data_IF_474680313709
#
_entry.id   IF_474680313709
#
_cell.length_a   1.000
_cell.length_b   1.000
_cell.length_c   1.000
_cell.angle_alpha   90.00
_cell.angle_beta   90.00
_cell.angle_gamma   90.00
#
_symmetry.space_group_name_H-M   'P 1'
#
loop_
_entity.id
_entity.type
_entity.pdbx_description
1 polymer ?
#
# COMPACT_ATOMS: atom_id res chain seq x y z
N UNK A 1 85.63 -0.54 46.35
CA UNK A 1 85.44 -1.44 45.43
C UNK A 1 83.96 -1.22 44.58
N UNK A 2 84.26 -0.39 43.70
CA UNK A 2 82.96 0.45 43.34
C UNK A 2 82.59 -0.34 41.75
N UNK A 3 81.21 -0.96 41.95
CA UNK A 3 81.06 -1.36 40.17
C UNK A 3 79.74 -0.48 39.89
N UNK A 4 79.87 0.22 38.59
CA UNK A 4 79.60 0.83 38.04
C UNK A 4 78.47 -0.02 36.91
N UNK A 5 76.77 0.17 37.27
CA UNK A 5 75.97 -0.28 36.57
C UNK A 5 75.66 0.11 35.04
N UNK A 6 76.03 -0.70 34.16
CA UNK A 6 75.92 0.24 32.72
C UNK A 6 74.16 0.26 32.16
N UNK A 7 73.71 1.57 32.36
CA UNK A 7 72.36 1.80 32.26
C UNK A 7 72.09 1.58 30.23
N UNK A 8 71.70 0.63 30.00
CA UNK A 8 71.18 0.92 28.36
C UNK A 8 69.91 1.34 28.11
N UNK A 9 70.00 2.12 27.30
CA UNK A 9 68.98 2.53 26.83
C UNK A 9 68.41 1.78 25.89
N UNK A 10 66.73 2.01 26.05
CA UNK A 10 65.98 1.32 25.01
C UNK A 10 65.85 2.27 23.26
N UNK A 11 66.38 1.71 22.36
CA UNK A 11 66.22 2.04 20.84
C UNK A 11 64.97 2.48 20.31
N UNK A 12 64.61 3.88 20.86
CA UNK A 12 63.51 4.14 20.17
C UNK A 12 63.42 3.42 18.32
N UNK A 13 62.38 2.98 18.18
CA UNK A 13 61.86 2.42 16.72
C UNK A 13 60.98 3.25 15.93
N UNK A 14 61.53 3.87 15.34
CA UNK A 14 60.65 4.84 14.22
C UNK A 14 59.37 4.01 13.45
N UNK A 15 58.56 5.15 13.31
CA UNK A 15 57.21 4.86 12.81
C UNK A 15 57.51 4.13 11.02
N UNK A 16 57.78 3.11 10.72
CA UNK A 16 57.55 2.32 9.16
C UNK A 16 57.05 3.24 8.39
N UNK A 17 57.79 3.35 7.73
CA UNK A 17 57.34 4.25 6.48
C UNK A 17 56.54 3.53 5.35
N UNK A 18 55.08 3.42 5.44
CA UNK A 18 54.55 2.67 4.72
C UNK A 18 55.06 2.80 2.77
N UNK A 19 55.42 2.05 2.38
CA UNK A 19 55.71 1.85 0.93
C UNK A 19 54.83 2.71 0.19
N UNK A 20 55.44 3.41 -0.69
CA UNK A 20 54.43 4.25 -1.67
C UNK A 20 53.87 4.12 -2.73
N UNK A 21 54.00 2.07 -2.88
CA UNK A 21 53.62 1.56 -3.92
C UNK A 21 52.12 1.37 -2.78
N UNK A 22 52.30 0.83 -1.65
CA UNK A 22 50.69 0.38 -0.51
C UNK A 22 50.12 1.44 -0.70
N UNK A 23 50.55 3.04 -0.31
CA UNK A 23 49.76 4.01 -0.54
C UNK A 23 48.73 4.53 -2.63
N UNK A 24 49.68 3.96 -2.97
CA UNK A 24 49.31 4.37 -4.45
C UNK A 24 47.93 3.07 -4.67
N UNK A 25 48.30 1.71 -3.81
CA UNK A 25 47.57 0.69 -4.14
C UNK A 25 45.81 1.23 -3.66
N UNK A 26 46.14 1.46 -2.16
CA UNK A 26 45.11 2.42 -1.26
C UNK A 26 44.27 3.27 -1.70
N UNK A 27 44.89 4.08 -2.37
CA UNK A 27 43.72 5.47 -2.96
C UNK A 27 43.44 5.02 -4.17
N UNK A 28 43.89 4.26 -5.27
CA UNK A 28 43.60 3.45 -6.17
C UNK A 28 42.35 2.87 -5.66
N UNK A 29 42.29 1.86 -4.92
CA UNK A 29 41.31 1.21 -4.23
C UNK A 29 39.82 1.82 -3.79
N UNK A 30 40.32 3.16 -2.94
CA UNK A 30 39.37 3.99 -2.68
C UNK A 30 38.51 4.68 -3.97
N UNK A 31 38.99 4.67 -5.31
CA UNK A 31 38.62 5.47 -5.95
C UNK A 31 38.06 4.20 -7.10
N UNK A 32 38.36 2.91 -7.13
CA UNK A 32 37.40 1.74 -7.35
C UNK A 32 36.22 1.64 -6.19
N UNK A 33 36.22 2.07 -5.27
CA UNK A 33 34.74 1.90 -3.89
C UNK A 33 34.25 3.28 -3.94
N UNK A 34 34.30 4.50 -5.23
CA UNK A 34 33.33 5.15 -5.12
C UNK A 34 32.22 4.36 -6.41
N UNK A 35 31.19 3.79 -5.47
CA UNK A 35 30.17 2.78 -5.89
C UNK A 35 29.67 3.86 -6.18
N UNK A 36 29.11 3.46 -7.52
CA UNK A 36 28.34 4.21 -8.27
C UNK A 36 26.68 4.76 -7.52
N UNK A 37 26.83 5.81 -7.14
CA UNK A 37 25.85 5.66 -6.79
C UNK A 37 24.70 6.12 -7.35
N UNK A 38 23.55 4.73 -7.84
CA UNK A 38 22.65 5.00 -8.88
C UNK A 38 21.15 5.72 -8.70
N UNK A 39 21.62 7.19 -9.53
CA UNK A 39 20.50 7.98 -8.43
C UNK A 39 19.14 7.36 -8.51
N UNK A 40 18.25 7.86 -7.81
CA UNK A 40 17.07 7.12 -7.50
C UNK A 40 16.47 7.89 -8.62
N UNK A 41 15.63 7.03 -9.49
CA UNK A 41 14.99 7.97 -10.65
C UNK A 41 13.75 8.43 -9.88
N UNK A 42 13.77 10.04 -10.55
CA UNK A 42 13.06 11.21 -10.10
C UNK A 42 11.48 10.61 -10.82
N UNK A 43 10.50 9.89 -9.61
CA UNK A 43 9.42 9.10 -10.63
C UNK A 43 8.19 10.14 -9.93
N UNK A 44 6.92 10.21 -10.70
CA UNK A 44 5.35 10.69 -10.23
C UNK A 44 4.84 9.99 -10.82
N UNK A 45 3.77 10.00 -9.61
CA UNK A 45 2.50 9.18 -10.40
C UNK A 45 0.72 9.91 -10.34
N UNK A 46 0.18 9.42 -11.04
CA UNK A 46 -1.18 9.78 -10.59
C UNK A 46 -2.15 8.95 -10.22
N UNK A 47 -1.35 8.53 -9.89
CA UNK A 47 -2.23 6.35 -8.80
C UNK A 47 -1.46 6.22 -7.11
N UNK A 48 -2.51 5.96 -6.76
CA UNK A 48 -2.23 5.85 -5.19
C UNK A 48 -1.32 4.51 -5.22
N UNK A 49 -1.84 3.60 -5.82
CA UNK A 49 -1.44 2.28 -5.77
C UNK A 49 -0.15 1.79 -6.33
N UNK A 50 0.05 2.64 -7.18
CA UNK A 50 1.22 2.95 -7.63
C UNK A 50 2.62 3.45 -6.77
N UNK A 51 1.96 4.13 -5.88
CA UNK A 51 2.63 5.62 -5.17
C UNK A 51 3.03 4.43 -3.81
N UNK A 52 1.97 3.45 -3.58
CA UNK A 52 2.36 2.87 -2.08
C UNK A 52 3.20 1.65 -3.21
N UNK A 53 3.43 1.09 -4.20
CA UNK A 53 4.28 0.07 -4.75
C UNK A 53 6.00 0.78 -4.57
N UNK A 54 5.78 2.09 -4.96
CA UNK A 54 6.86 2.25 -5.25
C UNK A 54 7.51 2.75 -3.72
N UNK A 55 6.79 3.16 -3.06
CA UNK A 55 7.80 3.13 -1.33
C UNK A 55 8.09 2.10 -1.20
N UNK A 56 7.59 0.77 -1.26
CA UNK A 56 7.62 -0.33 -0.86
C UNK A 56 8.92 -0.68 -1.18
N UNK A 57 9.40 -0.27 -2.75
CA UNK A 57 10.52 -0.21 -3.04
C UNK A 57 11.61 0.71 -3.48
N UNK A 58 11.67 1.09 -1.82
CA UNK A 58 12.17 2.16 -1.68
C UNK A 58 12.86 3.32 -2.59
N UNK A 59 11.65 3.57 -3.69
CA UNK A 59 11.86 4.28 -4.69
C UNK A 59 10.43 5.78 -3.82
N UNK A 60 11.00 7.04 -3.51
CA UNK A 60 9.75 8.13 -3.13
C UNK A 60 9.73 8.59 -4.06
N UNK A 61 8.02 8.82 -4.55
CA UNK A 61 8.23 9.86 -5.58
C UNK A 61 7.86 10.95 -4.99
N UNK A 62 8.54 12.00 -6.12
CA UNK A 62 9.07 12.97 -5.78
C UNK A 62 7.64 14.29 -6.51
N UNK A 63 6.03 13.63 -7.02
CA UNK A 63 5.20 13.76 -7.21
C UNK A 63 4.08 13.00 -6.98
N UNK A 64 3.08 13.38 -6.81
CA UNK A 64 1.69 12.22 -6.30
C UNK A 64 -0.10 13.09 -6.18
N UNK A 65 -0.23 12.75 -6.87
CA UNK A 65 -1.84 13.58 -7.49
C UNK A 65 -2.76 13.25 -6.36
N UNK A 66 -3.40 14.45 -5.56
CA UNK A 66 -4.39 14.59 -4.50
C UNK A 66 -3.54 13.90 -3.13
N UNK A 67 -2.32 14.37 -3.02
CA UNK A 67 -1.56 14.22 -1.66
C UNK A 67 -2.94 14.02 -0.28
N UNK A 68 -3.47 14.49 -0.33
CA UNK A 68 -4.64 15.12 0.90
C UNK A 68 -5.21 13.51 1.18
N UNK A 69 -5.93 13.25 -0.35
CA UNK A 69 -6.37 12.18 -0.80
C UNK A 69 -6.26 10.86 -0.14
N UNK A 70 -4.98 10.73 -0.74
CA UNK A 70 -4.05 9.44 -0.61
C UNK A 70 -3.68 9.51 1.19
N UNK A 71 -3.32 10.32 1.83
CA UNK A 71 -3.35 10.26 3.18
C UNK A 71 -4.97 9.81 4.15
N UNK A 72 -5.64 10.07 3.63
CA UNK A 72 -7.33 9.78 4.09
C UNK A 72 -7.51 8.25 3.27
N UNK A 73 -7.73 8.10 2.26
CA UNK A 73 -8.36 6.56 1.86
C UNK A 73 -7.08 5.64 1.87
N UNK A 74 -5.63 5.94 1.82
CA UNK A 74 -4.56 5.03 1.70
C UNK A 74 -4.14 4.63 2.93
N UNK A 75 -3.88 5.77 3.74
CA UNK A 75 -3.49 5.02 5.12
C UNK A 75 -2.29 4.45 5.98
N UNK A 76 -1.38 4.78 4.25
CA UNK A 76 0.37 3.67 4.29
C UNK A 76 0.22 3.00 3.00
N UNK A 77 1.93 2.88 2.64
CA UNK A 77 2.29 3.29 3.51
C UNK A 77 2.56 4.94 3.50
N UNK A 78 3.07 6.21 4.50
CA UNK A 78 3.09 7.38 4.06
C UNK A 78 4.34 8.09 3.09
N UNK A 79 3.84 9.14 2.29
CA UNK A 79 4.34 9.92 1.49
C UNK A 79 5.54 10.41 2.17
N UNK A 80 7.01 10.32 1.58
CA UNK A 80 7.97 11.75 1.65
C UNK A 80 7.32 12.84 2.39
N UNK A 81 7.61 13.46 3.27
CA UNK A 81 7.32 14.76 3.27
C UNK A 81 7.45 15.90 1.94
N UNK A 82 8.91 15.57 1.39
CA UNK A 82 9.09 16.39 0.11
C UNK A 82 8.51 16.15 -0.96
N UNK A 83 7.38 15.20 -0.92
CA UNK A 83 6.65 14.43 -2.35
C UNK A 83 5.62 15.73 -2.46
N UNK A 84 5.43 16.26 -3.45
CA UNK A 84 4.93 17.53 -4.24
C UNK A 84 3.29 17.06 -4.98
N UNK A 85 2.51 18.08 -4.33
CA UNK A 85 1.17 17.92 -4.72
C UNK A 85 1.15 17.94 -5.79
N UNK A 86 0.88 17.60 -6.80
CA UNK A 86 0.48 17.96 -8.39
C UNK A 86 -0.47 17.87 -9.05
N UNK A 87 -1.37 18.31 -7.94
CA UNK A 87 -3.22 18.58 -8.57
C UNK A 87 -4.08 17.24 -8.41
N UNK A 88 -4.95 17.60 -9.07
CA UNK A 88 -6.12 16.28 -9.20
C UNK A 88 -5.19 15.15 -10.25
N UNK A 89 -5.48 14.09 -9.79
CA UNK A 89 -5.25 12.71 -10.10
C UNK A 89 -5.83 12.66 -12.06
N UNK A 90 -7.01 13.44 -11.98
CA UNK A 90 -7.71 12.97 -13.30
C UNK A 90 -7.38 14.37 -14.54
N UNK A 91 -6.96 15.91 -13.12
CA UNK A 91 -6.24 16.66 -14.39
C UNK A 91 -5.64 16.73 -13.61
N UNK A 92 -3.95 16.77 -13.48
CA UNK A 92 -2.23 16.84 -13.46
C UNK A 92 -2.59 18.86 -13.49
N UNK A 93 -1.74 19.29 -12.47
CA UNK A 93 -0.78 20.55 -12.84
C UNK A 93 0.55 20.00 -13.75
N UNK A 94 0.28 21.08 -15.44
CA UNK A 94 1.16 20.24 -15.88
C UNK A 94 2.23 21.23 -16.49
N UNK A 95 2.34 22.68 -15.43
CA UNK A 95 3.42 23.29 -15.25
C UNK A 95 4.31 23.04 -13.91
N UNK A 96 3.52 22.18 -12.83
CA UNK A 96 4.54 22.17 -12.05
C UNK A 96 4.83 20.51 -12.01
N UNK A 97 4.29 19.62 -12.88
CA UNK A 97 5.14 18.50 -13.80
C UNK A 97 6.34 18.89 -14.35
N UNK A 98 6.16 19.94 -15.33
CA UNK A 98 7.18 20.63 -15.79
C UNK A 98 8.34 21.28 -15.10
N UNK A 99 7.98 21.58 -14.20
CA UNK A 99 9.04 22.02 -13.20
C UNK A 99 9.71 21.14 -12.13
N UNK A 100 9.26 19.76 -11.68
CA UNK A 100 9.85 18.81 -11.35
C UNK A 100 10.41 18.06 -12.05
N UNK A 101 10.57 18.36 -13.39
CA UNK A 101 11.43 17.60 -14.44
C UNK A 101 11.81 15.69 -13.99
N UNK A 102 11.05 15.32 -13.94
CA UNK A 102 10.78 14.12 -14.09
C UNK A 102 11.31 12.72 -14.96
N UNK A 103 12.05 11.89 -14.51
CA UNK A 103 12.75 10.56 -15.37
C UNK A 103 11.77 9.67 -15.65
N UNK A 104 10.38 9.92 -15.33
CA UNK A 104 9.11 9.06 -15.76
C UNK A 104 8.35 9.31 -15.16
N UNK A 105 7.08 9.10 -15.78
CA UNK A 105 5.70 9.41 -14.92
C UNK A 105 4.49 8.18 -14.83
N UNK A 106 4.60 7.52 -14.15
CA UNK A 106 3.61 6.27 -13.99
C UNK A 106 1.68 6.69 -13.89
N UNK A 107 1.26 5.75 -14.26
CA UNK A 107 -0.13 5.55 -14.39
C UNK A 107 -0.75 4.36 -14.24
N UNK A 108 -1.53 3.86 -14.15
CA UNK A 108 -2.41 3.27 -14.78
C UNK A 108 -3.61 3.06 -15.69
N UNK A 109 -4.34 2.17 -16.24
CA UNK A 109 -5.61 2.38 -17.61
C UNK A 109 -6.69 3.30 -16.68
N UNK A 110 -6.67 3.54 -15.55
CA UNK A 110 -7.51 4.38 -15.37
C UNK A 110 -7.51 6.19 -15.93
N UNK A 111 -5.97 6.39 -15.84
CA UNK A 111 -5.75 7.74 -16.29
C UNK A 111 -5.00 7.47 -17.97
N UNK A 112 -5.56 6.64 -18.80
CA UNK A 112 -4.84 6.36 -20.28
C UNK A 112 -4.57 7.60 -20.98
N UNK A 113 -6.47 8.14 -20.63
CA UNK A 113 -6.55 9.58 -21.49
C UNK A 113 -5.33 10.69 -20.99
N UNK A 114 -4.49 10.77 -20.07
CA UNK A 114 -3.74 11.51 -19.70
C UNK A 114 -2.28 11.08 -20.89
N UNK A 115 -1.86 9.95 -20.97
CA UNK A 115 -1.11 9.45 -21.28
C UNK A 115 -0.34 10.71 -22.33
N UNK A 116 -1.35 10.90 -23.46
CA UNK A 116 -0.20 11.80 -24.37
C UNK A 116 -0.10 12.87 -23.88
N UNK A 117 -0.85 13.62 -23.34
CA UNK A 117 -0.36 14.70 -22.65
C UNK A 117 0.57 14.63 -21.32
N UNK A 118 0.72 13.85 -20.82
CA UNK A 118 2.20 13.55 -19.98
C UNK A 118 3.02 13.36 -20.66
N UNK A 119 3.26 12.76 -21.60
CA UNK A 119 4.37 12.61 -22.40
C UNK A 119 4.59 13.48 -23.32
N UNK A 120 4.54 14.87 -22.83
CA UNK A 120 5.10 16.51 -23.59
C UNK A 120 6.55 16.54 -22.65
N UNK A 121 6.05 15.35 -21.06
CA UNK A 121 7.11 16.23 -19.89
C UNK A 121 8.19 15.36 -20.13
N UNK A 122 7.67 13.82 -19.78
CA UNK A 122 8.50 12.79 -19.65
C UNK A 122 7.61 11.47 -19.92
N UNK A 123 8.53 10.43 -20.51
CA UNK A 123 8.66 9.29 -20.68
C UNK A 123 7.22 8.47 -19.96
N UNK A 124 6.14 8.14 -20.53
CA UNK A 124 4.82 7.80 -19.85
C UNK A 124 4.68 6.13 -19.61
N UNK A 125 4.58 6.00 -18.39
CA UNK A 125 4.63 4.10 -18.33
C UNK A 125 3.38 3.22 -17.53
N UNK A 126 2.52 2.90 -18.43
CA UNK A 126 1.34 2.33 -17.69
C UNK A 126 1.87 1.39 -17.04
N UNK A 127 1.10 0.82 -15.32
CA UNK A 127 1.06 -0.25 -14.83
C UNK A 127 -0.46 -0.71 -14.16
N UNK A 128 -0.79 -1.56 -15.30
CA UNK A 128 -2.45 -1.92 -15.13
C UNK A 128 -2.52 -3.36 -14.40
N UNK A 129 -3.69 -3.15 -13.67
CA UNK A 129 -4.04 -4.28 -12.72
C UNK A 129 -5.36 -4.68 -13.33
N UNK A 130 -6.36 -3.63 -13.03
CA UNK A 130 -7.47 -4.03 -13.69
C UNK A 130 -7.97 -4.62 -15.05
N UNK A 131 -7.51 -3.95 -15.87
CA UNK A 131 -8.21 -4.00 -17.28
C UNK A 131 -7.18 -5.29 -17.64
N UNK A 132 -6.16 -5.86 -17.55
CA UNK A 132 -5.81 -7.18 -17.90
C UNK A 132 -6.56 -8.24 -17.61
N UNK A 133 -6.23 -9.62 -18.11
CA UNK A 133 -6.27 -10.62 -18.30
C UNK A 133 -6.02 -11.47 -16.89
N UNK A 134 -7.02 -12.22 -16.47
CA UNK A 134 -6.67 -13.33 -15.13
C UNK A 134 -7.15 -12.67 -13.97
N UNK A 135 -6.59 -12.92 -12.73
CA UNK A 135 -6.82 -12.90 -11.72
C UNK A 135 -6.20 -11.57 -10.65
N UNK A 136 -6.85 -10.58 -10.13
CA UNK A 136 -6.51 -9.37 -9.84
C UNK A 136 -4.94 -9.41 -9.08
N UNK A 137 -4.96 -10.52 -8.11
CA UNK A 137 -3.77 -10.77 -7.42
C UNK A 137 -2.68 -10.83 -8.16
N UNK A 138 -2.69 -12.07 -9.38
CA UNK A 138 -1.21 -12.08 -10.21
C UNK A 138 -1.41 -10.78 -10.99
N UNK A 139 -2.12 -10.05 -11.11
CA UNK A 139 -1.99 -8.67 -12.02
C UNK A 139 -1.36 -7.64 -11.30
N UNK A 140 -1.74 -8.21 -9.58
CA UNK A 140 -0.89 -6.82 -8.68
C UNK A 140 0.75 -7.67 -8.96
N UNK A 141 0.44 -8.68 -8.64
CA UNK A 141 2.18 -9.28 -8.48
C UNK A 141 2.80 -9.14 -10.05
N UNK A 142 2.50 -9.22 -10.89
CA UNK A 142 2.88 -8.58 -12.24
C UNK A 142 3.18 -7.33 -12.25
N UNK A 143 2.47 -6.03 -12.11
CA UNK A 143 2.21 -4.80 -11.46
C UNK A 143 3.57 -4.65 -11.20
N UNK A 144 3.43 -5.02 -9.97
CA UNK A 144 4.92 -5.03 -8.86
C UNK A 144 6.33 -5.36 -9.40
N UNK A 145 6.28 -6.52 -10.38
CA UNK A 145 7.38 -7.03 -10.83
C UNK A 145 7.77 -5.88 -12.22
N UNK A 146 6.68 -5.60 -12.84
CA UNK A 146 7.18 -4.64 -14.00
C UNK A 146 7.55 -3.47 -13.13
N UNK A 147 6.48 -2.79 -12.30
CA UNK A 147 7.11 -1.30 -11.57
C UNK A 147 8.42 -1.43 -11.23
N UNK A 148 9.46 -2.43 -10.50
CA UNK A 148 10.59 -2.95 -9.51
C UNK A 148 11.64 -3.09 -11.13
N UNK A 149 11.05 -3.70 -12.38
CA UNK A 149 12.53 -3.33 -13.76
C UNK A 149 12.04 -1.51 -13.70
N UNK A 150 11.15 -1.07 -13.92
CA UNK A 150 10.94 0.32 -14.74
C UNK A 150 11.84 1.13 -14.04
N UNK A 151 12.28 0.68 -12.28
CA UNK A 151 12.76 1.72 -11.55
C UNK A 151 14.24 0.98 -10.59
N UNK A 152 14.99 0.15 -11.45
CA UNK A 152 16.41 -0.48 -11.11
C UNK A 152 15.78 -1.00 -9.79
N UNK A 153 14.45 -1.97 -9.16
CA UNK A 153 14.34 -2.67 -8.25
C UNK A 153 13.73 -3.85 -7.98
N UNK A 154 14.16 -4.35 -8.94
CA UNK A 154 14.22 -6.13 -9.24
C UNK A 154 14.23 -7.05 -8.06
N UNK A 155 15.16 -6.77 -7.12
CA UNK A 155 15.18 -7.53 -6.45
C UNK A 155 14.63 -6.60 -5.06
N UNK A 156 14.37 -6.01 -4.55
CA UNK A 156 13.14 -5.53 -3.89
C UNK A 156 11.84 -5.63 -4.25
N UNK A 157 11.23 -5.93 -5.68
CA UNK A 157 10.20 -6.23 -5.99
C UNK A 157 9.75 -7.87 -5.71
N UNK A 158 10.86 -8.27 -6.09
CA UNK A 158 10.67 -10.04 -5.41
C UNK A 158 11.19 -9.94 -3.94
N UNK A 159 11.31 -9.39 -2.97
CA UNK A 159 11.53 -9.58 -1.73
C UNK A 159 9.61 -8.95 -1.37
N UNK A 160 9.63 -7.95 -1.70
CA UNK A 160 7.93 -7.24 -1.63
C UNK A 160 6.79 -8.33 -1.70
N UNK A 161 6.82 -9.03 -2.59
CA UNK A 161 6.01 -10.13 -3.00
C UNK A 161 6.24 -11.10 -1.87
N UNK A 162 7.44 -11.63 -1.69
CA UNK A 162 7.70 -12.70 -1.12
C UNK A 162 7.18 -12.46 0.94
N UNK A 163 7.72 -11.14 1.07
CA UNK A 163 7.20 -10.68 2.31
C UNK A 163 6.11 -10.58 2.55
N UNK A 164 4.81 -9.80 1.96
CA UNK A 164 3.40 -9.83 1.63
C UNK A 164 2.66 -11.18 1.66
N UNK A 165 3.47 -12.53 0.52
CA UNK A 165 2.59 -13.66 0.52
C UNK A 165 2.75 -14.06 2.06
N UNK A 166 4.04 -13.71 2.63
CA UNK A 166 4.41 -14.50 4.56
C UNK A 166 3.18 -13.49 5.05
N UNK A 167 3.31 -12.16 5.41
CA UNK A 167 2.82 -11.63 6.06
C UNK A 167 1.45 -12.33 5.73
N UNK A 168 0.35 -12.15 4.80
CA UNK A 168 -0.58 -13.21 4.67
C UNK A 168 -1.29 -13.83 5.36
N UNK A 169 0.21 -14.81 4.79
CA UNK A 169 -0.36 -16.26 5.59
C UNK A 169 -0.16 -16.48 7.23
N UNK A 170 0.74 -15.85 7.87
CA UNK A 170 0.67 -15.20 9.32
C UNK A 170 -0.58 -14.72 9.45
N UNK A 171 -1.24 -13.93 8.72
CA UNK A 171 -2.57 -13.47 9.14
C UNK A 171 -3.56 -14.53 9.16
N UNK A 172 -3.77 -15.41 8.10
CA UNK A 172 -4.82 -16.58 7.92
C UNK A 172 -4.92 -17.25 9.38
N UNK A 173 -3.30 -17.71 9.49
CA UNK A 173 -3.20 -18.32 10.65
C UNK A 173 -3.68 -18.04 11.89
N UNK A 174 -4.15 -16.51 11.64
CA UNK A 174 -5.11 -15.96 13.30
C UNK A 174 -6.58 -16.04 13.06
N UNK A 175 -6.78 -16.07 12.09
CA UNK A 175 -8.24 -16.24 11.72
C UNK A 175 -8.96 -17.14 12.56
N UNK A 176 -10.48 -17.14 13.12
CA UNK A 176 -11.23 -18.68 13.33
C UNK A 176 -11.44 -19.51 12.23
N UNK A 177 -11.34 -20.58 12.68
CA UNK A 177 -11.97 -21.63 11.21
C UNK A 177 -13.52 -21.50 11.03
N UNK A 178 -13.98 -21.11 11.92
CA UNK A 178 -15.76 -20.84 11.91
C UNK A 178 -16.07 -19.63 11.18
N UNK A 179 -15.46 -19.10 10.89
CA UNK A 179 -15.38 -17.24 10.25
C UNK A 179 -16.31 -17.50 8.96
N UNK A 180 -17.58 -16.73 9.48
CA UNK A 180 -18.41 -16.61 8.69
C UNK A 180 -18.40 -15.78 7.14
N UNK A 181 -18.91 -16.10 5.84
CA UNK A 181 -18.38 -15.51 4.77
C UNK A 181 -18.52 -14.17 4.74
N UNK A 182 -17.33 -13.71 4.34
CA UNK A 182 -17.32 -11.59 4.44
C UNK A 182 -18.35 -10.84 3.57
N UNK A 183 -19.03 -10.11 4.42
CA UNK A 183 -19.62 -9.11 3.09
C UNK A 183 -18.78 -8.06 3.35
N UNK A 184 -18.05 -7.40 2.57
CA UNK A 184 -17.13 -6.51 2.45
C UNK A 184 -17.62 -5.03 1.67
N UNK A 185 -18.09 -4.13 2.83
CA UNK A 185 -18.81 -3.29 2.14
C UNK A 185 -17.71 -1.32 2.56
N UNK A 186 -18.24 -0.03 2.24
CA UNK A 186 -17.83 0.97 2.49
C UNK A 186 -19.08 1.34 2.10
N UNK A 187 -18.91 2.49 3.00
CA UNK A 187 -20.34 3.24 2.69
C UNK A 187 -20.10 4.71 1.85
N UNK A 188 -21.32 5.17 0.72
CA UNK A 188 -21.42 6.21 0.22
C UNK A 188 -22.27 6.79 0.38
N UNK A 189 -23.49 6.77 1.01
CA UNK A 189 -23.90 7.54 1.76
C UNK A 189 -25.13 6.78 2.74
N UNK A 190 -26.18 7.40 3.26
CA UNK A 190 -26.78 6.91 3.73
C UNK A 190 -28.04 5.74 3.72
N UNK A 191 -27.61 5.26 1.95
CA UNK A 191 -28.69 4.76 1.10
C UNK A 191 -28.27 3.67 0.90
N UNK A 192 -26.64 4.21 0.38
CA UNK A 192 -25.67 3.70 -0.68
C UNK A 192 -24.60 3.02 0.07
N UNK A 193 -24.19 1.57 -0.69
CA UNK A 193 -22.75 1.10 -0.17
C UNK A 193 -22.08 0.57 -2.00
N UNK A 194 -20.75 0.57 -1.39
CA UNK A 194 -19.95 -0.05 -2.25
C UNK A 194 -19.76 -1.30 -1.79
N UNK A 195 -20.36 -2.35 -2.20
CA UNK A 195 -19.70 -3.81 -2.55
C UNK A 195 -18.42 -4.37 -2.61
N UNK A 196 -17.72 -5.50 -2.44
CA UNK A 196 -16.66 -6.04 -3.14
C UNK A 196 -16.70 -7.49 -3.45
N UNK A 197 -16.49 -7.48 -4.56
CA UNK A 197 -16.44 -8.73 -5.27
C UNK A 197 -14.88 -9.63 -5.67
N UNK A 198 -15.38 -10.28 -6.33
CA UNK A 198 -13.98 -11.25 -6.64
C UNK A 198 -13.24 -10.78 -7.16
N UNK A 199 -13.17 -9.90 -8.04
CA UNK A 199 -12.65 -8.99 -8.72
C UNK A 199 -12.12 -7.75 -7.98
N UNK A 200 -11.90 -7.57 -6.61
CA UNK A 200 -11.13 -6.73 -5.93
C UNK A 200 -10.03 -7.14 -5.13
N UNK A 201 -8.91 -6.68 -4.95
CA UNK A 201 -7.72 -7.05 -4.44
C UNK A 201 -8.36 -7.37 -2.79
N UNK A 202 -9.36 -6.66 -2.05
CA UNK A 202 -9.56 -6.76 -0.89
C UNK A 202 -10.05 -8.45 -0.40
N UNK A 203 -10.86 -8.46 -1.77
CA UNK A 203 -11.80 -10.61 -2.08
C UNK A 203 -10.61 -10.90 -2.07
N UNK A 204 -9.51 -10.79 -2.71
CA UNK A 204 -8.46 -11.61 -3.38
C UNK A 204 -7.60 -11.43 -2.34
N UNK A 205 -7.40 -11.04 -1.70
CA UNK A 205 -6.50 -11.42 -0.16
C UNK A 205 -6.79 -12.05 0.71
N UNK A 206 -8.75 -11.66 1.30
CA UNK A 206 -9.54 -12.79 1.67
C UNK A 206 -9.50 -13.64 1.47
N UNK A 207 -9.53 -14.17 0.54
CA UNK A 207 -9.02 -15.73 0.04
C UNK A 207 -7.98 -16.18 -0.06
N UNK A 208 -6.93 -15.61 0.47
CA UNK A 208 -5.70 -16.06 0.52
C UNK A 208 -5.62 -16.14 2.02
N UNK A 209 -6.42 -15.75 2.80
CA UNK A 209 -7.06 -16.06 4.35
C UNK A 209 -7.39 -17.01 4.43
N UNK A 210 -8.27 -18.02 3.34
CA UNK A 210 -9.00 -18.90 3.92
C UNK A 210 -10.04 -18.01 3.96
N UNK A 211 -10.77 -16.81 3.45
CA UNK A 211 -11.97 -16.26 4.33
C UNK A 211 -12.74 -16.52 3.05
N UNK A 212 -14.02 -16.54 2.95
CA UNK A 212 -14.79 -16.84 1.76
C UNK A 212 -15.47 -14.97 2.02
N UNK A 213 -16.10 -14.74 0.41
CA UNK A 213 -17.05 -13.52 -0.05
C UNK A 213 -18.35 -13.95 0.17
N UNK A 214 -18.96 -13.04 0.73
CA UNK A 214 -20.57 -13.35 0.79
C UNK A 214 -21.26 -12.35 -0.12
N UNK A 215 -20.70 -11.78 -1.13
CA UNK A 215 -21.28 -11.01 -1.66
C UNK A 215 -20.90 -12.01 -3.61
N UNK A 216 -21.95 -12.13 -3.97
CA UNK A 216 -22.22 -13.17 -5.49
C UNK A 216 -22.98 -12.54 -5.96
N UNK A 217 -23.17 -11.15 -6.51
CA UNK A 217 -24.05 -10.20 -7.13
C UNK A 217 -22.49 -9.92 -7.94
N UNK A 218 -23.29 -9.24 -9.14
CA UNK A 218 -22.35 -8.63 -10.66
C UNK A 218 -21.45 -7.56 -9.85
N UNK A 219 -20.61 -7.43 -10.12
CA UNK A 219 -19.61 -6.39 -10.11
C UNK A 219 -18.93 -5.42 -11.43
N UNK A 220 -18.20 -4.29 -11.59
CA UNK A 220 -17.76 -3.73 -12.52
C UNK A 220 -16.33 -4.35 -12.69
N UNK A 221 -15.81 -4.20 -13.17
CA UNK A 221 -14.14 -4.59 -13.76
C UNK A 221 -13.36 -4.37 -12.84
N UNK A 222 -13.49 -3.30 -11.99
CA UNK A 222 -13.27 -2.96 -10.35
C UNK A 222 -13.48 -3.58 -9.19
N UNK A 223 -13.88 -4.73 -9.39
CA UNK A 223 -14.02 -5.94 -9.03
C UNK A 223 -15.25 -5.28 -7.58
N UNK A 224 -15.91 -4.03 -7.81
CA UNK A 224 -17.24 -3.61 -6.98
C UNK A 224 -18.71 -3.17 -7.82
N UNK A 225 -19.58 -3.48 -6.74
CA UNK A 225 -20.60 -2.61 -7.56
C UNK A 225 -21.14 -1.49 -6.43
N UNK A 226 -22.06 -0.28 -6.48
CA UNK A 226 -22.55 0.51 -6.21
C UNK A 226 -24.09 -0.53 -6.09
N UNK A 227 -24.36 0.01 -4.73
CA UNK A 227 -26.08 -0.69 -4.36
C UNK A 227 -26.71 -0.08 -3.35
N UNK A 228 -27.95 0.01 -3.87
CA UNK A 228 -28.87 0.70 -2.12
C UNK A 228 -28.71 -0.55 -1.01
N UNK A 229 -28.20 -0.21 0.25
CA UNK A 229 -28.40 -1.20 1.44
C UNK A 229 -29.53 -2.06 1.28
N UNK A 230 -30.81 -1.44 0.74
CA UNK A 230 -31.73 -3.16 0.94
C UNK A 230 -31.49 -4.33 0.24
N UNK A 231 -30.51 -4.05 -1.10
CA UNK A 231 -30.15 -5.20 -1.58
C UNK A 231 -29.13 -6.07 -1.12
N UNK A 232 -28.78 -6.09 0.01
CA UNK A 232 -28.18 -6.58 1.22
C UNK A 232 -29.07 -7.77 2.20
N UNK A 233 -30.50 -7.55 1.94
CA UNK A 233 -31.69 -8.25 2.12
C UNK A 233 -31.13 -9.54 2.03
N UNK A 234 -30.99 -9.81 0.67
CA UNK A 234 -30.67 -11.34 0.30
C UNK A 234 -29.59 -12.32 1.16
N UNK A 235 -28.60 -11.39 1.72
CA UNK A 235 -27.79 -11.86 2.28
C UNK A 235 -27.97 -12.33 3.66
N UNK A 236 -28.32 -14.14 3.95
CA UNK A 236 -29.03 -14.25 5.21
C UNK A 236 -27.72 -14.90 5.85
N UNK A 237 -26.23 -15.04 6.15
CA UNK A 237 -25.30 -15.60 6.35
C UNK A 237 -23.83 -14.84 6.09
N UNK A 238 -23.30 -13.94 6.77
CA UNK A 238 -22.55 -13.05 6.79
C UNK A 238 -22.15 -12.41 8.10
N UNK A 239 -20.40 -12.26 8.00
CA UNK A 239 -19.94 -11.21 8.54
C UNK A 239 -19.54 -9.93 7.60
N UNK A 240 -20.46 -9.10 8.54
CA UNK A 240 -20.49 -7.81 7.87
C UNK A 240 -19.32 -6.84 8.36
N UNK A 241 -18.12 -6.02 6.88
CA UNK A 241 -17.24 -5.39 7.45
C UNK A 241 -17.24 -4.07 6.77
N UNK A 242 -17.24 -3.71 7.36
CA UNK A 242 -17.45 -2.19 6.99
C UNK A 242 -16.31 -1.36 7.06
N UNK A 243 -15.79 -0.89 5.55
CA UNK A 243 -14.27 -0.66 5.62
C UNK A 243 -14.69 1.25 5.54
N UNK A 244 -13.77 2.13 6.13
CA UNK A 244 -13.11 3.16 6.46
C UNK A 244 -12.65 3.41 5.27
N UNK A 245 -13.20 5.10 4.70
CA UNK A 245 -13.41 6.07 5.65
C UNK A 245 -15.16 6.08 5.51
N UNK A 246 -15.83 6.69 6.50
CA UNK A 246 -17.02 6.43 6.10
C UNK A 246 -17.40 7.99 6.33
N UNK A 247 -18.02 8.74 5.28
CA UNK A 247 -18.62 9.80 4.91
C UNK A 247 -19.23 10.88 5.96
N UNK A 248 -18.99 11.85 6.16
CA UNK A 248 -19.13 12.95 7.46
C UNK A 248 -20.49 12.51 7.51
N UNK A 249 -21.16 12.84 8.61
CA UNK A 249 -22.72 12.12 9.25
C UNK A 249 -23.51 11.02 8.71
N UNK A 250 -22.88 9.90 7.70
CA UNK A 250 -23.15 8.52 7.32
C UNK A 250 -23.37 7.79 8.61
N UNK A 251 -22.49 7.98 9.44
CA UNK A 251 -22.52 6.85 10.61
C UNK A 251 -23.17 7.11 11.21
N UNK A 252 -24.06 8.37 11.94
CA UNK A 252 -25.01 9.10 12.85
C UNK A 252 -26.42 8.26 12.42
N UNK A 253 -26.83 8.93 10.88
CA UNK A 253 -27.73 8.35 10.17
C UNK A 253 -27.91 6.78 10.13
N UNK A 254 -26.86 6.36 9.77
CA UNK A 254 -26.97 4.67 9.33
C UNK A 254 -27.60 4.02 10.79
N UNK A 255 -26.90 4.43 12.22
CA UNK A 255 -27.38 3.83 13.60
C UNK A 255 -28.74 4.05 13.65
N UNK A 256 -29.52 5.13 13.19
CA UNK A 256 -30.90 4.77 13.12
C UNK A 256 -31.65 4.37 11.97
N UNK A 257 -31.30 4.05 10.81
CA UNK A 257 -31.59 3.37 9.57
C UNK A 257 -32.24 1.85 9.71
N UNK A 258 -33.69 2.15 9.62
CA UNK A 258 -34.54 0.80 9.75
C UNK A 258 -34.35 0.03 8.59
N UNK A 259 -33.66 0.29 8.11
CA UNK A 259 -33.41 -1.08 6.63
C UNK A 259 -31.94 -1.56 6.96
N UNK A 260 -31.14 -1.11 7.57
CA UNK A 260 -29.56 -1.80 8.20
C UNK A 260 -29.35 -2.44 9.50
N UNK A 261 -30.82 -2.15 10.24
CA UNK A 261 -30.83 -2.02 11.22
C UNK A 261 -31.61 -4.09 10.62
N UNK A 262 -32.70 -3.66 9.94
CA UNK A 262 -33.57 -5.52 9.64
C UNK A 262 -32.81 -6.14 9.14
N UNK A 263 -31.16 -5.84 8.36
CA UNK A 263 -30.26 -6.61 7.24
C UNK A 263 -29.82 -8.08 8.13
N UNK A 264 -30.46 -9.54 7.69
CA UNK A 264 -30.29 -10.15 8.35
C UNK A 264 -28.94 -10.75 8.89
N UNK A 265 -27.60 -10.38 7.95
CA UNK A 265 -26.45 -10.24 8.46
C UNK A 265 -25.97 -9.13 9.56
N UNK A 266 -26.87 -7.86 9.81
CA UNK A 266 -26.44 -7.32 10.55
C UNK A 266 -26.96 -8.08 11.94
N UNK A 267 -27.99 -8.26 12.06
CA UNK A 267 -29.10 -8.42 13.15
C UNK A 267 -28.53 -10.06 14.20
N UNK A 268 -27.46 -11.12 12.88
CA UNK A 268 -27.03 -11.87 13.53
C UNK A 268 -26.12 -11.85 14.41
N UNK A 269 -24.85 -10.70 13.46
CA UNK A 269 -23.85 -10.19 14.62
C UNK A 269 -23.47 -8.54 14.34
N UNK A 270 -22.66 -7.55 15.49
CA UNK A 270 -22.34 -6.57 15.06
C UNK A 270 -21.58 -6.07 14.09
N UNK A 271 -21.91 -5.05 12.92
CA UNK A 271 -20.78 -5.00 11.71
C UNK A 271 -19.69 -4.81 12.22
N UNK A 272 -18.75 -5.07 11.91
CA UNK A 272 -16.93 -5.06 12.34
C UNK A 272 -16.39 -3.89 11.06
N UNK A 273 -15.95 -2.85 12.35
CA UNK A 273 -15.40 -1.38 11.55
C UNK A 273 -14.06 -1.76 11.32
N UNK A 274 -13.53 -1.98 10.22
CA UNK A 274 -11.89 -1.34 9.96
C UNK A 274 -11.49 0.08 9.23
N UNK A 275 -9.79 0.46 10.01
CA UNK A 275 -10.18 1.74 9.42
C UNK A 275 -9.49 1.74 7.42
N UNK A 276 -9.59 2.99 7.14
CA UNK A 276 -9.56 2.93 5.62
C UNK A 276 -8.48 2.02 5.05
N UNK A 277 -8.97 1.51 4.16
CA UNK A 277 -7.83 0.43 3.06
C UNK A 277 -8.04 0.48 1.96
N UNK A 278 -6.61 1.14 0.92
CA UNK A 278 -6.83 1.62 -0.27
C UNK A 278 -7.76 -0.12 -1.45
N UNK A 279 -8.60 -0.08 -1.59
CA UNK A 279 -9.13 -0.81 -2.82
C UNK A 279 -8.66 -1.18 -4.01
N UNK A 280 -8.28 -0.47 -4.43
CA UNK A 280 -7.02 0.09 -5.81
C UNK A 280 -5.91 0.03 -5.09
N UNK A 281 -5.21 -0.33 -4.31
CA UNK A 281 -3.71 0.12 -3.61
C UNK A 281 -3.32 -1.25 -4.33
N UNK A 282 -1.91 -1.01 -3.99
CA UNK A 282 -0.27 -2.12 -4.32
C UNK A 282 -0.58 -3.21 -3.12
N UNK A 283 0.45 -4.01 -3.13
CA UNK A 283 0.73 -4.95 -2.69
C UNK A 283 0.62 -4.43 -0.66
N UNK A 284 1.09 -2.93 -0.17
CA UNK A 284 1.10 -2.66 1.12
C UNK A 284 -0.43 -2.50 1.37
N UNK A 285 -1.65 -2.47 0.40
CA UNK A 285 -3.11 -2.28 0.86
C UNK A 285 -3.32 -3.99 1.46
N UNK A 286 -2.80 -4.64 0.18
CA UNK A 286 -2.75 -6.11 1.04
C UNK A 286 -2.62 -6.64 2.52
N UNK A 287 -1.39 -6.24 2.30
CA UNK A 287 -0.90 -6.43 3.61
C UNK A 287 -1.65 -5.78 4.55
N UNK A 288 -2.09 -4.38 4.51
CA UNK A 288 -3.07 -3.89 5.53
C UNK A 288 -4.03 -4.67 5.89
N UNK A 289 -4.52 -4.73 4.91
CA UNK A 289 -6.14 -5.41 4.95
C UNK A 289 -6.03 -6.68 5.59
N UNK A 290 -5.18 -7.96 5.42
CA UNK A 290 -5.06 -8.82 6.19
C UNK A 290 -4.67 -8.43 7.77
N UNK A 291 -3.70 -7.54 7.92
CA UNK A 291 -3.37 -7.12 9.28
C UNK A 291 -5.04 -7.17 10.22
N UNK A 292 -5.43 -6.19 9.43
CA UNK A 292 -6.77 -5.12 9.64
C UNK A 292 -8.03 -6.10 10.29
N UNK A 293 -8.23 -7.12 9.05
CA UNK A 293 -8.99 -8.14 9.28
C UNK A 293 -8.81 -9.51 10.11
N UNK A 294 -7.84 -10.21 10.45
CA UNK A 294 -7.16 -10.75 11.30
C UNK A 294 -7.68 -10.13 13.02
N UNK A 295 -7.30 -9.01 13.08
CA UNK A 295 -7.13 -8.19 14.14
C UNK A 295 -8.57 -8.10 14.64
N UNK A 296 -9.37 -7.79 13.88
CA UNK A 296 -10.68 -7.12 13.82
C UNK A 296 -11.84 -8.87 14.15
N UNK A 297 -11.27 -9.94 13.38
CA UNK A 297 -12.35 -11.00 13.66
C UNK A 297 -11.62 -11.94 14.69
N UNK A 298 -10.32 -11.12 15.53
CA UNK A 298 -9.84 -11.76 16.68
C UNK A 298 -10.12 -11.33 18.03
N UNK A 299 -11.08 -10.05 17.68
CA UNK A 299 -11.19 -9.00 19.14
C UNK A 299 -12.49 -9.66 19.36
N UNK A 300 -12.82 -9.58 20.81
CA UNK A 300 -13.82 -10.44 21.60
C UNK A 300 -15.08 -9.47 20.71
N UNK A 301 -16.02 -9.21 20.02
CA UNK A 301 -17.74 -8.73 20.13
C UNK A 301 -17.18 -7.51 20.58
N UNK A 302 -17.42 -6.33 20.52
CA UNK A 302 -17.38 -5.03 20.98
C UNK A 302 -19.20 -5.28 21.41
N UNK A 303 -19.61 -5.44 22.30
CA UNK A 303 -20.88 -5.90 22.71
C UNK A 303 -22.03 -4.87 22.85
N UNK A 304 -21.51 -3.83 22.74
CA UNK A 304 -22.59 -2.43 22.64
C UNK A 304 -23.61 -2.43 21.59
N UNK A 305 -24.87 -2.46 21.98
CA UNK A 305 -25.65 -2.43 20.73
C UNK A 305 -25.33 -1.00 20.20
N UNK A 306 -24.72 -0.83 19.02
CA UNK A 306 -24.87 0.44 18.09
C UNK A 306 -23.90 0.16 17.09
N UNK A 307 -23.70 0.77 15.98
CA UNK A 307 -22.71 1.56 15.51
C UNK A 307 -21.48 2.18 16.29
N UNK A 308 -20.20 1.71 15.95
CA UNK A 308 -19.29 2.23 16.88
C UNK A 308 -19.67 3.78 16.49
N UNK A 309 -19.64 4.59 17.66
CA UNK A 309 -19.07 6.50 17.25
C UNK A 309 -17.93 6.32 16.95
N UNK A 310 -17.81 7.21 15.77
CA UNK A 310 -16.45 7.45 15.25
C UNK A 310 -15.83 8.11 16.63
N UNK A 311 -14.68 7.31 17.15
CA UNK A 311 -13.88 8.28 17.80
C UNK A 311 -12.97 9.33 16.67
N UNK A 312 -12.94 10.13 16.95
CA UNK A 312 -12.30 11.27 16.22
C UNK A 312 -11.10 11.06 16.32
N UNK A 313 -10.37 10.83 14.83
CA UNK A 313 -8.97 10.71 15.03
C UNK A 313 -8.39 11.77 15.08
N UNK A 314 -6.94 11.84 15.94
CA UNK A 314 -6.66 13.02 16.30
C UNK A 314 -5.91 13.73 15.27
#
# INVERSE_FOLDING_TARGET
>A
VTRRGRVVQPTAGGPGSVPRALRVIAALACLLWCATAVATPRVVTLDWGIAQNLIALGVAPIGVGQVAGYRSWVAGPPLPSDTREIGLRSQPNMELLAQLDPDRIFITELYAGQAQRLSSIAPVSSVDVYFSDGDVWDNTLAAVTKLGRLVDRDKAAKALIARTRRQIARQADRVPADTRPLLMLQFVDESHVRVYGSGSLVVATARRMGLDNAWHGATTRWGMAMVPISRLADINDARVIVMGPVPVGVADKIADNRVWQALPAVRQAPPVFIPAVWSFGGLPSATRFAHLIADALTRAPDTGPGWPRARPTP
#
